data_IF_556801876863
#
_entry.id   IF_556801876863
#
_cell.length_a   1.000
_cell.length_b   1.000
_cell.length_c   1.000
_cell.angle_alpha   90.00
_cell.angle_beta   90.00
_cell.angle_gamma   90.00
#
_symmetry.space_group_name_H-M   'P 1'
#
loop_
_entity.id
_entity.type
_entity.pdbx_description
1 polymer ?
#
# COMPACT_ATOMS: atom_id res chain seq x y z
N UNK A 1 -36.72 -89.30 -8.39
CA UNK A 1 -35.92 -90.17 -8.35
C UNK A 1 -34.62 -90.04 -7.61
N UNK A 2 -34.37 -91.31 -7.32
CA UNK A 2 -32.83 -90.90 -6.71
C UNK A 2 -31.79 -91.16 -7.59
N UNK A 3 -30.74 -90.22 -7.30
CA UNK A 3 -29.83 -91.08 -6.77
C UNK A 3 -28.41 -89.97 -7.20
N UNK A 4 -27.32 -89.38 -5.93
CA UNK A 4 -26.51 -90.26 -5.54
C UNK A 4 -25.49 -89.08 -6.52
N UNK A 5 -24.22 -88.64 -5.69
CA UNK A 5 -23.43 -89.22 -4.79
C UNK A 5 -22.21 -87.70 -4.14
N UNK A 6 -21.87 -88.49 -3.07
CA UNK A 6 -20.61 -87.85 -2.17
C UNK A 6 -19.27 -87.29 -2.72
N UNK A 7 -19.05 -85.81 -2.29
CA UNK A 7 -17.85 -86.59 -1.43
C UNK A 7 -16.61 -84.83 -1.60
N UNK A 8 -16.44 -84.54 -0.04
CA UNK A 8 -15.36 -84.23 0.43
C UNK A 8 -15.23 -82.67 0.99
N UNK A 9 -15.24 -82.23 2.02
CA UNK A 9 -14.57 -80.80 2.79
C UNK A 9 -13.06 -80.85 2.80
N UNK A 10 -12.67 -79.63 2.48
CA UNK A 10 -11.47 -79.18 2.88
C UNK A 10 -11.86 -77.25 3.34
N UNK A 11 -11.49 -77.60 4.31
CA UNK A 11 -11.26 -75.89 5.38
C UNK A 11 -11.01 -74.53 4.48
N UNK A 12 -11.54 -73.31 5.33
CA UNK A 12 -10.74 -72.07 5.64
C UNK A 12 -10.31 -70.69 4.46
N UNK A 13 -11.04 -69.85 4.41
CA UNK A 13 -10.89 -69.05 5.44
C UNK A 13 -11.94 -67.82 5.06
N UNK A 14 -12.29 -67.04 6.40
CA UNK A 14 -13.26 -66.26 6.70
C UNK A 14 -12.45 -64.60 6.58
N UNK A 15 -12.38 -64.12 5.93
CA UNK A 15 -12.44 -62.33 5.25
C UNK A 15 -13.81 -61.74 5.36
N UNK A 16 -14.17 -61.57 6.86
CA UNK A 16 -15.48 -60.35 6.54
C UNK A 16 -14.85 -59.12 6.89
N UNK A 17 -14.51 -58.47 5.37
CA UNK A 17 -13.98 -56.87 5.30
C UNK A 17 -15.45 -55.87 5.83
N UNK A 18 -15.38 -55.54 7.25
CA UNK A 18 -16.41 -54.73 7.44
C UNK A 18 -15.91 -53.50 6.55
N UNK A 19 -17.12 -52.99 5.93
CA UNK A 19 -16.99 -51.46 5.58
C UNK A 19 -17.15 -51.03 7.03
N UNK A 20 -16.31 -50.18 7.20
CA UNK A 20 -16.18 -48.80 8.10
C UNK A 20 -17.07 -48.16 7.38
N UNK A 21 -17.98 -47.39 7.76
CA UNK A 21 -18.72 -45.81 7.38
C UNK A 21 -18.10 -45.04 7.96
N UNK A 22 -17.08 -44.25 7.04
CA UNK A 22 -16.50 -42.89 7.84
C UNK A 22 -17.58 -42.36 7.48
N UNK A 23 -18.40 -42.26 8.97
CA UNK A 23 -18.85 -40.93 8.91
C UNK A 23 -18.09 -40.03 8.50
N UNK A 24 -18.47 -38.66 7.83
CA UNK A 24 -17.83 -37.27 8.01
C UNK A 24 -17.78 -37.12 9.06
N UNK A 25 -16.84 -36.70 10.09
CA UNK A 25 -16.86 -35.81 11.30
C UNK A 25 -17.38 -34.40 11.40
N UNK A 26 -18.15 -34.29 11.78
CA UNK A 26 -18.86 -33.00 11.21
C UNK A 26 -17.76 -31.78 12.00
N UNK A 27 -17.34 -31.25 11.17
CA UNK A 27 -16.57 -30.06 11.65
C UNK A 27 -17.24 -29.33 12.80
N UNK A 28 -17.27 -29.91 14.27
CA UNK A 28 -17.14 -29.07 14.91
C UNK A 28 -16.70 -27.85 14.54
N UNK A 29 -17.97 -26.42 14.43
CA UNK A 29 -17.17 -25.47 14.38
C UNK A 29 -16.00 -25.12 15.51
N UNK A 30 -14.79 -24.87 14.91
CA UNK A 30 -13.95 -23.69 16.02
C UNK A 30 -14.66 -22.82 16.54
N UNK A 31 -15.07 -22.66 17.73
CA UNK A 31 -15.52 -21.44 18.31
C UNK A 31 -13.77 -21.32 19.03
N UNK A 32 -13.10 -20.18 18.33
CA UNK A 32 -11.66 -19.83 19.01
C UNK A 32 -10.44 -19.64 17.48
N UNK A 33 -10.64 -18.58 16.67
CA UNK A 33 -9.48 -18.47 15.67
C UNK A 33 -10.23 -16.54 15.57
N UNK A 34 -9.67 -15.74 15.86
CA UNK A 34 -9.93 -14.41 16.17
C UNK A 34 -9.85 -14.24 14.38
N UNK A 35 -10.99 -13.19 13.98
CA UNK A 35 -10.99 -12.91 12.54
C UNK A 35 -9.64 -12.20 12.16
N UNK A 36 -9.66 -12.58 10.55
CA UNK A 36 -8.65 -11.33 10.14
C UNK A 36 -9.11 -9.97 10.31
N UNK A 37 -8.47 -8.93 10.37
CA UNK A 37 -8.70 -7.13 10.37
C UNK A 37 -8.00 -6.67 9.79
N UNK A 38 -8.73 -6.42 8.78
CA UNK A 38 -8.37 -5.43 7.40
C UNK A 38 -8.86 -3.90 7.87
N UNK A 39 -8.13 -2.73 7.65
CA UNK A 39 -8.77 -1.65 7.46
C UNK A 39 -7.82 -0.96 6.25
N UNK A 40 -8.84 -0.14 5.54
CA UNK A 40 -8.66 0.84 4.53
C UNK A 40 -8.59 2.01 4.53
N UNK A 41 -7.85 2.70 4.35
CA UNK A 41 -7.41 4.35 4.75
C UNK A 41 -7.04 4.97 3.23
N UNK A 42 -7.51 6.61 3.37
CA UNK A 42 -6.36 6.87 2.56
C UNK A 42 -7.60 8.05 1.54
N UNK A 43 -6.96 8.34 0.46
CA UNK A 43 -7.52 9.36 -0.15
C UNK A 43 -8.67 9.00 -1.35
N UNK A 44 -9.03 9.68 -2.67
CA UNK A 44 -9.77 9.05 -3.42
C UNK A 44 -9.22 7.86 -4.42
N UNK A 45 -7.98 7.61 -4.53
CA UNK A 45 -7.49 6.70 -5.01
C UNK A 45 -7.60 5.59 -4.34
N UNK A 46 -7.60 5.42 -2.49
CA UNK A 46 -8.13 4.54 -2.20
C UNK A 46 -9.45 4.02 -2.27
N UNK A 47 -10.50 5.46 -2.07
CA UNK A 47 -11.24 5.11 -1.60
C UNK A 47 -12.18 4.42 -3.56
N UNK A 48 -12.03 5.10 -4.39
CA UNK A 48 -12.41 4.56 -5.67
C UNK A 48 -13.35 5.61 -6.11
N UNK A 49 -13.18 6.97 -6.09
CA UNK A 49 -13.30 7.85 -6.65
C UNK A 49 -13.33 7.60 -8.28
N UNK A 50 -14.49 7.67 -8.98
CA UNK A 50 -15.02 7.43 -10.31
C UNK A 50 -15.50 5.74 -10.77
N UNK A 51 -15.52 5.17 -9.82
CA UNK A 51 -15.65 3.77 -10.10
C UNK A 51 -17.12 3.63 -9.33
N UNK A 52 -18.24 3.62 -9.79
CA UNK A 52 -19.77 3.11 -9.12
C UNK A 52 -19.82 1.76 -9.14
N UNK A 53 -20.60 0.94 -8.30
CA UNK A 53 -21.55 1.82 -7.72
C UNK A 53 -20.51 2.40 -6.02
N UNK A 54 -20.74 3.48 -5.75
CA UNK A 54 -20.44 3.77 -4.07
C UNK A 54 -21.88 3.31 -3.26
N UNK A 55 -21.15 3.27 -2.42
CA UNK A 55 -21.70 2.38 -0.99
C UNK A 55 -22.91 3.99 -0.49
N UNK A 56 -24.17 3.60 -0.09
CA UNK A 56 -25.18 4.51 0.18
C UNK A 56 -25.55 5.55 -1.65
N UNK A 57 -24.96 5.09 -2.24
CA UNK A 57 -25.62 5.61 -3.86
C UNK A 57 -26.76 5.40 -3.86
N UNK A 58 -27.45 4.47 -3.84
CA UNK A 58 -29.21 3.96 -3.98
C UNK A 58 -29.82 4.92 -3.08
N UNK A 59 -29.12 5.50 -2.21
CA UNK A 59 -30.58 6.35 -1.27
C UNK A 59 -31.06 7.37 -1.96
N UNK A 60 -31.99 7.80 -1.37
CA UNK A 60 -32.50 9.13 -2.07
C UNK A 60 -31.65 10.27 -1.55
N UNK A 61 -31.52 11.66 -2.00
CA UNK A 61 -30.94 12.46 -2.09
C UNK A 61 -30.60 13.26 -0.50
N UNK A 62 -31.82 13.43 -0.04
CA UNK A 62 -31.75 13.66 1.26
C UNK A 62 -31.37 12.68 2.51
N UNK A 63 -31.31 11.50 1.54
CA UNK A 63 -29.98 10.92 2.67
C UNK A 63 -28.98 10.59 2.21
N UNK A 64 -28.49 10.87 1.66
CA UNK A 64 -26.87 10.82 0.57
C UNK A 64 -25.96 11.88 1.20
N UNK A 65 -26.51 13.24 1.36
CA UNK A 65 -26.27 14.08 1.99
C UNK A 65 -25.60 13.81 3.67
N UNK A 66 -26.21 12.89 4.22
CA UNK A 66 -25.16 12.87 5.83
C UNK A 66 -24.94 11.44 5.60
N UNK A 67 -24.90 10.40 4.26
CA UNK A 67 -23.81 9.51 4.43
C UNK A 67 -22.69 9.61 4.19
N UNK A 68 -22.38 8.70 5.03
CA UNK A 68 -20.35 8.96 5.47
C UNK A 68 -19.72 8.17 4.40
N UNK A 69 -20.48 7.47 4.10
CA UNK A 69 -19.78 6.20 2.58
C UNK A 69 -20.39 6.87 1.56
N UNK A 70 -21.20 7.41 1.03
CA UNK A 70 -21.55 8.08 0.09
C UNK A 70 -20.29 9.30 -0.07
N UNK A 71 -20.46 10.45 1.05
CA UNK A 71 -19.62 11.62 1.03
C UNK A 71 -18.00 11.31 0.51
N UNK A 72 -17.84 9.96 1.32
CA UNK A 72 -16.71 10.14 1.12
C UNK A 72 -16.53 9.12 -0.13
N UNK A 73 -17.29 8.75 -1.25
CA UNK A 73 -17.02 8.56 -2.35
C UNK A 73 -16.31 6.85 -2.22
N UNK A 74 -17.11 6.26 -1.52
CA UNK A 74 -16.48 4.60 -1.19
C UNK A 74 -16.94 3.83 -2.07
N UNK A 75 -16.57 3.54 -3.14
CA UNK A 75 -16.78 2.36 -3.74
C UNK A 75 -16.62 0.86 -3.39
N UNK A 76 -17.86 0.12 -4.23
CA UNK A 76 -17.89 -1.46 -4.13
C UNK A 76 -16.68 -1.85 -4.81
N UNK A 77 -16.32 -1.34 -6.03
CA UNK A 77 -15.70 -1.67 -6.61
C UNK A 77 -13.36 -1.21 -7.06
N UNK A 78 -13.55 -0.52 -5.38
CA UNK A 78 -12.00 -0.07 -4.99
C UNK A 78 -11.17 -1.35 -4.62
N UNK A 79 -10.03 -0.47 -5.13
CA UNK A 79 -9.16 -1.68 -5.23
C UNK A 79 -8.47 -1.79 -3.65
N UNK A 80 -9.18 -1.59 -2.77
CA UNK A 80 -9.41 -2.57 -0.84
C UNK A 80 -10.41 -3.38 -0.95
N UNK A 81 -11.30 -2.93 -1.88
CA UNK A 81 -12.32 -3.90 -1.58
C UNK A 81 -12.09 -5.25 -2.67
N UNK A 82 -11.48 -5.15 -3.49
CA UNK A 82 -11.04 -6.23 -4.80
C UNK A 82 -9.50 -7.38 -3.75
N UNK A 83 -9.00 -6.65 -2.56
CA UNK A 83 -7.96 -7.78 -1.71
C UNK A 83 -8.48 -8.50 -1.43
N UNK A 84 -7.31 -10.02 -1.72
CA UNK A 84 -7.37 -11.20 -1.16
C UNK A 84 -6.36 -12.03 -0.04
N UNK A 85 -6.95 -12.32 1.06
CA UNK A 85 -5.82 -13.18 0.93
C UNK A 85 -5.59 -14.39 1.83
N UNK A 86 -4.87 -15.57 1.72
CA UNK A 86 -4.88 -17.04 1.20
C UNK A 86 -5.75 -17.64 1.82
N UNK A 87 -5.63 -17.46 3.52
CA UNK A 87 -6.98 -18.13 3.83
C UNK A 87 -8.61 -17.37 4.14
N UNK A 88 -8.89 -16.51 3.71
CA UNK A 88 -10.13 -15.98 3.61
C UNK A 88 -10.89 -16.10 1.68
N UNK A 89 -11.79 -16.51 1.92
CA UNK A 89 -12.15 -16.54 0.60
C UNK A 89 -12.81 -15.31 -0.19
N UNK A 90 -12.87 -15.01 -1.31
CA UNK A 90 -13.49 -13.88 -1.94
C UNK A 90 -13.04 -12.85 -1.82
N UNK A 91 -13.31 -11.72 -1.90
CA UNK A 91 -12.46 -10.55 -1.79
C UNK A 91 -12.68 -9.27 -0.33
N UNK A 92 -12.48 -8.99 0.17
CA UNK A 92 -12.81 -7.58 1.19
C UNK A 92 -13.71 -6.77 1.16
N UNK A 93 -14.23 -7.20 -0.14
CA UNK A 93 -15.70 -6.10 -0.16
C UNK A 93 -16.87 -7.19 0.30
N UNK A 94 -16.61 -8.41 0.19
CA UNK A 94 -17.14 -9.23 0.93
C UNK A 94 -17.46 -9.23 2.56
N UNK A 95 -16.50 -8.72 3.32
CA UNK A 95 -16.12 -8.59 4.62
C UNK A 95 -16.35 -7.18 5.26
N UNK A 96 -17.04 -6.00 4.26
CA UNK A 96 -17.10 -4.96 4.81
C UNK A 96 -18.07 -4.91 5.98
N UNK A 97 -17.48 -4.75 7.38
CA UNK A 97 -17.99 -4.72 8.49
C UNK A 97 -19.58 -3.57 8.21
N UNK A 98 -19.73 -2.86 7.75
CA UNK A 98 -21.14 -2.16 7.18
C UNK A 98 -22.52 -3.19 6.72
N UNK A 99 -21.84 -3.77 6.34
CA UNK A 99 -23.18 -4.91 5.61
C UNK A 99 -22.54 -6.39 6.10
N UNK A 100 -21.94 -6.80 6.30
CA UNK A 100 -21.95 -8.46 6.91
C UNK A 100 -21.24 -8.45 8.25
N UNK A 101 -21.39 -9.39 9.05
CA UNK A 101 -20.61 -9.52 10.32
C UNK A 101 -20.29 -11.08 10.52
N UNK A 102 -18.89 -11.48 9.33
CA UNK A 102 -18.32 -12.43 9.18
C UNK A 102 -17.94 -12.85 10.40
N UNK A 103 -17.50 -13.93 11.03
CA UNK A 103 -16.87 -14.89 12.05
C UNK A 103 -15.05 -15.02 11.88
N UNK A 104 -14.97 -14.47 10.36
CA UNK A 104 -13.80 -15.01 9.71
C UNK A 104 -12.63 -13.99 9.34
N UNK A 105 -13.68 -12.97 8.76
CA UNK A 105 -12.93 -11.62 8.44
C UNK A 105 -13.58 -10.48 8.38
N UNK A 106 -12.95 -9.10 8.99
CA UNK A 106 -13.80 -7.79 8.92
C UNK A 106 -12.66 -6.92 8.26
N UNK A 107 -13.59 -6.48 7.77
CA UNK A 107 -13.10 -5.06 6.53
C UNK A 107 -13.61 -4.17 6.99
N UNK A 108 -12.52 -3.09 7.79
CA UNK A 108 -12.96 -1.83 8.03
C UNK A 108 -12.78 -0.61 6.78
N UNK A 109 -13.91 -0.03 6.05
CA UNK A 109 -13.02 1.02 5.33
C UNK A 109 -13.30 2.10 5.55
N UNK A 110 -12.32 2.85 6.04
CA UNK A 110 -12.13 4.20 5.72
C UNK A 110 -11.66 5.40 5.67
N UNK A 111 -10.90 5.03 4.00
CA UNK A 111 -10.73 5.94 2.89
C UNK A 111 -11.72 7.04 2.41
N UNK A 112 -10.89 7.96 1.99
CA UNK A 112 -12.43 9.25 1.79
C UNK A 112 -11.55 10.23 0.42
N UNK A 113 -12.51 10.45 -0.63
CA UNK A 113 -12.31 11.11 -1.83
C UNK A 113 -12.04 12.65 -1.21
N UNK A 114 -10.38 12.89 -1.99
CA UNK A 114 -9.87 14.19 -1.35
C UNK A 114 -9.62 14.50 -0.12
N UNK A 115 -9.22 13.45 0.79
CA UNK A 115 -8.64 13.51 1.83
C UNK A 115 -7.29 14.00 1.76
N UNK A 116 -6.45 14.37 3.07
CA UNK A 116 -5.23 15.20 2.93
C UNK A 116 -4.64 14.27 4.32
N UNK A 117 -3.23 14.12 4.87
CA UNK A 117 -2.37 13.50 5.68
C UNK A 117 -3.10 14.26 7.33
N UNK A 118 -3.38 15.75 7.23
CA UNK A 118 -4.00 16.11 8.13
C UNK A 118 -5.66 15.58 8.05
N UNK A 119 -6.37 14.96 7.66
CA UNK A 119 -8.05 14.21 7.44
C UNK A 119 -7.59 12.86 7.98
N UNK A 120 -6.84 12.37 8.43
CA UNK A 120 -6.51 10.87 8.65
C UNK A 120 -6.71 10.99 10.12
N UNK A 121 -5.56 12.11 10.79
CA UNK A 121 -5.73 11.86 12.41
C UNK A 121 -5.83 13.68 13.08
N UNK A 122 -5.34 14.28 11.98
CA UNK A 122 -5.38 15.81 12.74
C UNK A 122 -7.17 16.20 12.90
N UNK A 123 -7.93 16.29 11.68
CA UNK A 123 -8.90 17.15 11.76
C UNK A 123 -9.89 16.50 10.84
N UNK A 124 -11.13 16.84 11.43
CA UNK A 124 -12.22 16.40 10.47
C UNK A 124 -12.32 16.76 8.75
N UNK A 125 -12.68 16.00 7.70
CA UNK A 125 -12.89 16.46 6.36
C UNK A 125 -14.50 17.50 6.38
N UNK A 126 -14.43 18.54 5.49
CA UNK A 126 -15.48 19.23 5.09
C UNK A 126 -15.66 18.55 3.83
N UNK A 127 -17.08 17.98 3.83
CA UNK A 127 -17.75 17.77 2.59
C UNK A 127 -18.77 18.91 1.72
N UNK A 128 -18.54 18.94 0.89
CA UNK A 128 -19.35 19.97 0.12
C UNK A 128 -20.84 19.55 -0.93
N UNK A 129 -21.52 19.50 -0.72
CA UNK A 129 -22.74 19.09 -1.87
C UNK A 129 -23.24 20.21 -2.49
N UNK A 130 -23.57 20.31 -4.00
CA UNK A 130 -24.45 21.36 -4.30
C UNK A 130 -25.73 20.28 -5.77
N UNK A 131 -26.50 20.17 -5.62
CA UNK A 131 -27.30 19.82 -6.34
C UNK A 131 -28.16 21.04 -7.03
N UNK A 132 -28.01 20.96 -8.43
CA UNK A 132 -29.32 22.36 -9.31
C UNK A 132 -30.30 21.33 -9.18
N UNK A 133 -31.63 21.99 -8.19
CA UNK A 133 -33.00 21.54 -8.50
C UNK A 133 -33.68 21.96 -9.82
N UNK A 134 -33.79 23.67 -9.85
CA UNK A 134 -34.25 23.73 -10.91
C UNK A 134 -33.31 25.07 -11.66
N UNK A 135 -33.75 25.71 -12.43
CA UNK A 135 -32.79 27.05 -13.36
C UNK A 135 -32.35 27.79 -12.68
N UNK A 136 -33.13 28.41 -11.71
CA UNK A 136 -32.22 29.26 -10.88
C UNK A 136 -32.04 29.25 -9.09
N UNK A 137 -31.99 27.64 -8.99
CA UNK A 137 -31.93 26.85 -7.54
C UNK A 137 -31.05 25.74 -7.49
N UNK A 138 -30.13 25.71 -6.35
CA UNK A 138 -29.01 24.90 -6.32
C UNK A 138 -28.95 24.52 -4.55
N UNK A 139 -29.32 23.67 -4.09
CA UNK A 139 -29.19 23.27 -2.74
C UNK A 139 -27.98 22.65 -2.55
N UNK A 140 -27.08 23.55 -1.21
CA UNK A 140 -25.78 23.46 -1.10
C UNK A 140 -25.98 23.11 0.48
N UNK A 141 -25.22 21.63 0.25
CA UNK A 141 -24.61 21.10 1.69
C UNK A 141 -22.97 21.25 2.19
N UNK A 142 -23.17 21.23 3.75
CA UNK A 142 -22.07 20.94 4.34
C UNK A 142 -21.82 19.77 5.04
N UNK A 143 -21.13 18.74 5.09
CA UNK A 143 -20.56 17.87 6.44
C UNK A 143 -19.66 17.69 6.63
N UNK A 144 -19.15 16.89 7.87
CA UNK A 144 -17.94 16.83 8.47
C UNK A 144 -17.82 15.54 8.62
N UNK A 145 -16.75 14.56 7.46
CA UNK A 145 -16.43 13.57 7.93
C UNK A 145 -15.53 13.21 9.13
N UNK A 146 -15.51 11.88 9.52
CA UNK A 146 -14.95 12.11 10.89
C UNK A 146 -13.30 11.58 10.42
N UNK A 147 -12.19 11.95 11.22
CA UNK A 147 -11.50 11.32 10.87
C UNK A 147 -11.08 10.23 10.89
N UNK A 148 -10.41 9.83 9.83
CA UNK A 148 -10.50 8.23 9.60
C UNK A 148 -9.89 7.48 10.48
N UNK A 149 -8.99 8.13 11.26
CA UNK A 149 -8.59 6.78 12.11
C UNK A 149 -9.04 6.69 13.21
N UNK A 150 -10.13 7.35 13.44
CA UNK A 150 -11.34 7.00 14.44
C UNK A 150 -12.01 5.87 13.80
N UNK A 151 -11.71 4.89 13.14
CA UNK A 151 -12.32 3.80 12.45
C UNK A 151 -11.71 2.89 13.57
N UNK A 152 -10.28 3.09 13.75
CA UNK A 152 -9.90 1.88 14.94
C UNK A 152 -10.81 1.65 16.36
N UNK A 153 -11.50 3.01 16.22
CA UNK A 153 -12.24 2.87 17.42
C UNK A 153 -13.64 2.01 17.32
N UNK A 154 -13.52 1.59 16.57
CA UNK A 154 -15.03 0.54 16.11
C UNK A 154 -14.25 -0.91 16.13
N UNK A 155 -12.70 -1.15 15.40
CA UNK A 155 -12.55 -2.47 15.74
C UNK A 155 -12.27 -3.30 16.99
N UNK A 156 -12.42 -4.57 17.24
CA UNK A 156 -12.37 -5.53 17.97
C UNK A 156 -11.31 -6.96 17.64
N UNK A 157 -10.42 -6.70 18.71
CA UNK A 157 -9.40 -7.31 17.98
C UNK A 157 -8.01 -6.86 17.42
N UNK A 158 -6.96 -7.58 17.64
CA UNK A 158 -6.04 -7.01 16.89
C UNK A 158 -6.10 -6.87 15.24
N UNK A 159 -5.30 -5.63 14.31
CA UNK A 159 -5.42 -5.09 13.00
C UNK A 159 -4.41 -6.23 12.56
N UNK A 160 -4.59 -6.63 11.79
CA UNK A 160 -3.76 -7.59 10.75
C UNK A 160 -2.97 -6.77 9.63
N UNK A 161 -3.86 -6.02 9.07
CA UNK A 161 -3.14 -5.20 7.72
C UNK A 161 -3.69 -3.83 7.64
N UNK A 162 -2.90 -2.71 7.56
CA UNK A 162 -4.10 -1.42 6.99
C UNK A 162 -2.85 -1.29 5.60
N UNK A 163 -4.21 -0.84 4.38
CA UNK A 163 -3.84 -0.14 3.43
C UNK A 163 -4.55 0.99 3.26
N UNK A 164 -3.91 1.99 2.43
CA UNK A 164 -3.97 2.92 2.48
C UNK A 164 -3.02 3.81 1.11
N UNK A 165 -3.30 4.97 0.44
CA UNK A 165 -2.80 5.60 -0.63
C UNK A 165 -2.97 7.30 -0.05
N UNK A 166 -2.06 7.88 0.48
CA UNK A 166 -2.24 9.65 0.83
C UNK A 166 -1.34 10.15 0.46
N UNK A 167 -1.29 11.41 0.78
CA UNK A 167 -0.39 12.85 0.45
C UNK A 167 -0.42 13.20 -1.27
N UNK A 168 -1.32 13.00 -2.07
CA UNK A 168 -1.91 12.86 -3.19
C UNK A 168 -2.43 14.67 -3.68
N UNK A 169 -3.25 14.63 -2.55
CA UNK A 169 -4.06 16.33 -2.40
C UNK A 169 -3.02 17.24 -1.29
N UNK A 170 -2.55 16.81 -1.08
CA UNK A 170 -1.11 17.46 0.04
C UNK A 170 -0.30 17.95 -0.88
N UNK A 171 -0.43 17.34 -2.18
CA UNK A 171 0.91 18.27 -3.00
C UNK A 171 0.54 18.62 -4.12
N UNK A 172 -0.81 18.69 -3.65
CA UNK A 172 -1.84 19.63 -4.70
C UNK A 172 -2.00 19.15 -6.23
N UNK A 173 -1.98 17.55 -6.57
CA UNK A 173 -2.54 17.32 -7.77
C UNK A 173 -4.23 17.63 -8.43
N UNK A 174 -4.60 17.79 -7.77
CA UNK A 174 -5.98 18.10 -8.21
C UNK A 174 -6.34 19.67 -9.05
N UNK A 175 -5.16 20.58 -8.20
CA UNK A 175 -4.72 22.06 -9.05
C UNK A 175 -4.13 21.71 -10.40
N UNK A 176 -3.36 20.60 -10.31
CA UNK A 176 -2.30 20.08 -11.94
C UNK A 176 -3.44 20.07 -12.70
N UNK A 177 -4.26 19.51 -12.30
CA UNK A 177 -5.12 18.24 -13.49
C UNK A 177 -6.07 19.80 -13.76
N UNK A 178 -6.33 20.84 -12.79
CA UNK A 178 -7.26 21.33 -13.42
C UNK A 178 -6.39 22.99 -14.41
N UNK A 179 -5.44 23.27 -13.46
CA UNK A 179 -4.77 23.70 -14.47
C UNK A 179 -4.74 23.01 -16.20
N UNK A 180 -4.26 21.67 -16.11
CA UNK A 180 -3.68 20.71 -17.49
C UNK A 180 -5.12 21.25 -18.24
N UNK A 181 -6.64 21.10 -17.77
CA UNK A 181 -7.89 20.84 -18.11
C UNK A 181 -8.37 22.28 -18.71
N UNK A 182 -7.76 23.74 -17.50
CA UNK A 182 -8.13 24.93 -17.86
C UNK A 182 -7.48 25.84 -18.75
N UNK A 183 -5.97 25.37 -18.81
CA UNK A 183 -4.92 26.43 -19.19
C UNK A 183 -4.16 25.48 -20.60
N UNK A 184 -4.87 24.64 -20.96
CA UNK A 184 -3.84 24.15 -22.26
C UNK A 184 -4.24 24.10 -23.76
N UNK A 185 -5.39 24.99 -23.86
CA UNK A 185 -5.91 25.10 -25.10
C UNK A 185 -6.60 26.31 -25.98
N UNK A 186 -5.56 27.04 -26.45
CA UNK A 186 -5.94 28.33 -27.84
C UNK A 186 -6.55 29.67 -26.86
N UNK A 187 -7.07 29.50 -25.69
CA UNK A 187 -7.57 31.29 -25.01
C UNK A 187 -6.54 31.50 -24.41
N UNK A 188 -5.16 31.00 -24.39
CA UNK A 188 -4.23 32.09 -24.28
C UNK A 188 -2.75 32.04 -24.40
N UNK A 189 -2.37 32.52 -25.85
CA UNK A 189 -0.82 32.43 -26.23
C UNK A 189 -0.01 33.09 -25.16
N UNK A 190 0.57 31.80 -25.08
CA UNK A 190 1.88 32.19 -24.58
C UNK A 190 2.01 32.49 -22.77
N UNK A 191 1.03 31.78 -21.56
CA UNK A 191 1.54 31.90 -20.31
C UNK A 191 1.18 30.70 -19.48
N UNK A 192 0.19 29.77 -20.25
CA UNK A 192 -0.24 28.32 -19.71
C UNK A 192 1.17 27.45 -19.40
N UNK A 193 2.13 27.17 -19.74
CA UNK A 193 2.99 26.62 -19.85
C UNK A 193 4.21 26.56 -18.38
N UNK A 194 4.10 28.50 -18.44
CA UNK A 194 5.15 28.79 -17.10
C UNK A 194 4.08 28.45 -15.93
N UNK A 195 3.13 28.17 -16.11
CA UNK A 195 1.93 28.20 -14.83
C UNK A 195 2.23 26.81 -14.11
N UNK A 196 2.35 25.68 -15.15
CA UNK A 196 2.23 24.41 -14.65
C UNK A 196 3.71 24.13 -13.89
N UNK A 197 4.77 24.34 -14.37
CA UNK A 197 6.34 24.31 -13.82
C UNK A 197 6.62 25.30 -12.80
N UNK A 198 5.93 26.19 -12.28
CA UNK A 198 6.10 27.32 -11.26
C UNK A 198 4.99 26.44 -10.26
N UNK A 199 4.09 25.88 -10.65
CA UNK A 199 3.12 25.35 -9.54
C UNK A 199 3.78 24.05 -8.60
N UNK A 200 4.53 23.24 -9.93
CA UNK A 200 5.48 22.45 -9.64
C UNK A 200 6.56 22.53 -8.84
N UNK A 201 7.28 23.44 -9.27
CA UNK A 201 7.95 24.16 -8.58
C UNK A 201 7.66 24.65 -6.92
N UNK A 202 6.88 24.93 -6.90
CA UNK A 202 6.19 25.45 -5.59
C UNK A 202 6.17 24.82 -4.34
N UNK A 203 5.36 23.30 -4.93
CA UNK A 203 5.18 22.23 -4.89
C UNK A 203 6.70 21.75 -3.90
N UNK A 204 7.59 21.19 -4.60
CA UNK A 204 8.73 20.72 -4.55
C UNK A 204 9.86 21.59 -3.43
N UNK A 205 9.43 23.01 -3.33
CA UNK A 205 10.17 24.12 -2.08
C UNK A 205 9.76 23.68 -0.95
N UNK A 206 7.77 23.46 -0.80
CA UNK A 206 7.15 22.99 0.53
C UNK A 206 7.04 21.53 0.57
N UNK A 207 7.41 20.78 0.04
CA UNK A 207 7.48 19.37 0.71
C UNK A 207 7.97 18.89 1.38
N UNK A 208 9.13 19.10 2.19
CA UNK A 208 9.87 18.95 3.47
C UNK A 208 8.04 18.56 4.69
N UNK A 209 7.27 19.82 4.72
CA UNK A 209 6.32 19.55 5.25
C UNK A 209 5.70 18.71 5.19
N UNK A 210 5.17 18.24 3.61
CA UNK A 210 4.18 17.35 3.57
C UNK A 210 4.95 15.85 3.54
N UNK A 211 6.13 15.75 3.68
CA UNK A 211 7.16 14.46 3.58
C UNK A 211 7.02 14.51 5.24
N UNK A 212 6.63 15.43 6.43
CA UNK A 212 6.73 14.92 7.65
C UNK A 212 5.33 15.01 8.01
N UNK A 213 4.54 15.29 6.95
CA UNK A 213 2.80 15.12 7.41
C UNK A 213 2.59 13.53 7.04
N UNK A 214 3.31 13.45 5.93
CA UNK A 214 2.92 11.88 5.70
C UNK A 214 3.63 11.00 6.90
N UNK A 215 4.95 11.32 6.94
CA UNK A 215 5.65 9.92 7.97
C UNK A 215 4.64 10.13 9.40
N UNK A 216 4.33 11.20 9.62
CA UNK A 216 3.07 11.11 11.03
C UNK A 216 2.09 10.45 11.00
N UNK A 217 1.46 10.41 9.68
CA UNK A 217 0.35 9.52 9.54
C UNK A 217 0.76 8.19 9.60
N UNK A 218 1.39 7.77 9.17
CA UNK A 218 2.21 5.80 9.31
C UNK A 218 2.46 6.09 10.46
N UNK A 219 3.45 6.57 11.15
CA UNK A 219 3.65 6.69 12.74
C UNK A 219 2.10 6.48 13.42
N UNK A 220 1.00 7.58 13.24
CA UNK A 220 -0.49 7.33 13.82
C UNK A 220 -0.77 6.16 13.73
N UNK A 221 -0.61 5.78 12.71
CA UNK A 221 -2.06 4.47 12.11
C UNK A 221 -0.94 3.06 12.79
N UNK A 222 -0.02 2.99 12.92
CA UNK A 222 0.75 2.05 13.57
C UNK A 222 0.50 2.33 14.82
N UNK A 223 0.55 3.46 15.99
CA UNK A 223 -0.21 3.44 16.93
C UNK A 223 -1.39 3.25 17.48
N UNK A 224 -2.17 2.95 16.56
CA UNK A 224 -3.55 2.71 16.92
C UNK A 224 -3.94 1.09 15.92
N UNK A 225 -3.53 0.97 15.12
CA UNK A 225 -3.02 -0.75 14.84
C UNK A 225 -2.84 -1.69 15.19
N UNK A 226 -1.17 -1.18 16.13
CA UNK A 226 -0.37 -2.20 16.72
C UNK A 226 0.39 -2.55 16.08
N UNK A 227 1.55 -2.85 16.70
CA UNK A 227 2.82 -2.52 16.29
C UNK A 227 2.71 -4.21 15.36
N UNK A 228 2.30 -4.97 15.26
CA UNK A 228 1.88 -6.36 14.52
C UNK A 228 1.29 -6.13 13.30
N UNK A 229 0.84 -4.79 12.68
CA UNK A 229 -0.71 -4.78 11.88
C UNK A 229 0.71 -3.98 10.72
N UNK A 230 0.47 -5.09 9.58
CA UNK A 230 1.30 -4.97 7.96
C UNK A 230 0.77 -3.56 7.61
N UNK A 231 1.56 -2.75 7.49
CA UNK A 231 0.73 -1.36 6.93
C UNK A 231 1.02 -1.59 5.39
N UNK A 232 0.49 -1.23 4.19
CA UNK A 232 0.78 -1.06 3.06
C UNK A 232 0.66 -0.07 1.96
N UNK A 233 1.43 0.81 2.05
CA UNK A 233 1.15 2.35 1.21
C UNK A 233 1.09 1.78 -0.32
N UNK A 234 0.05 1.97 -1.09
CA UNK A 234 0.58 1.83 -2.13
C UNK A 234 1.01 3.55 -3.11
N UNK A 235 1.46 3.70 -4.20
CA UNK A 235 1.41 4.61 -4.86
C UNK A 235 0.51 5.34 -5.69
N UNK A 236 1.34 6.10 -6.77
CA UNK A 236 -0.09 6.10 -7.89
C UNK A 236 0.45 6.23 -8.79
N UNK A 237 -0.05 5.62 -10.34
CA UNK A 237 0.31 5.14 -11.80
C UNK A 237 0.51 7.13 -11.99
N UNK A 238 1.57 6.63 -13.40
CA UNK A 238 1.27 7.70 -14.42
C UNK A 238 0.37 8.04 -14.75
N UNK A 239 -0.02 9.70 -15.09
CA UNK A 239 -1.48 9.98 -15.19
C UNK A 239 -1.86 10.23 -16.28
N UNK A 240 -1.16 10.58 -17.52
CA UNK A 240 -1.54 10.70 -18.69
C UNK A 240 -0.46 9.97 -19.81
N UNK A 241 -0.97 9.55 -20.88
CA UNK A 241 -0.40 9.23 -21.84
C UNK A 241 0.55 10.08 -22.29
N UNK A 242 1.80 9.10 -22.86
CA UNK A 242 3.40 9.95 -22.98
C UNK A 242 2.89 10.96 -24.02
N UNK A 243 2.61 10.64 -24.99
CA UNK A 243 2.10 11.55 -26.34
C UNK A 243 1.37 12.69 -26.16
N UNK A 244 0.53 12.55 -25.08
CA UNK A 244 -0.39 13.77 -24.70
C UNK A 244 -1.49 13.31 -25.16
N UNK A 245 -2.50 14.58 -25.54
CA UNK A 245 -3.66 14.12 -26.23
C UNK A 245 -3.85 15.25 -27.19
N UNK A 246 -3.09 15.81 -27.86
CA UNK A 246 -2.61 16.83 -29.12
C UNK A 246 -3.07 18.16 -28.29
N UNK A 247 -3.82 18.87 -28.66
CA UNK A 247 -4.26 20.27 -28.16
C UNK A 247 -4.45 19.97 -26.63
N UNK A 248 -5.41 19.37 -26.63
CA UNK A 248 -5.63 19.09 -24.78
C UNK A 248 -4.38 19.25 -23.42
N UNK A 249 -3.33 18.62 -23.86
CA UNK A 249 -2.36 18.19 -23.18
C UNK A 249 -1.21 17.99 -23.95
N UNK A 250 -0.25 18.75 -24.22
CA UNK A 250 1.27 18.30 -24.70
C UNK A 250 1.86 17.47 -23.86
N UNK A 251 2.75 16.78 -25.64
CA UNK A 251 3.75 15.65 -24.52
C UNK A 251 4.66 15.95 -23.52
N UNK A 252 4.86 17.21 -23.74
CA UNK A 252 5.68 18.03 -22.81
C UNK A 252 4.35 18.18 -21.15
N UNK A 253 3.71 18.57 -21.50
CA UNK A 253 2.80 18.56 -19.87
C UNK A 253 2.55 17.53 -19.69
N UNK A 254 2.47 16.37 -20.19
CA UNK A 254 2.40 14.88 -19.53
C UNK A 254 3.64 14.37 -19.30
N UNK A 255 4.66 14.92 -19.74
CA UNK A 255 6.03 14.27 -19.36
C UNK A 255 5.94 15.17 -17.90
N UNK A 256 6.17 16.40 -17.87
CA UNK A 256 6.22 16.90 -16.50
C UNK A 256 4.98 16.26 -15.83
N UNK A 257 3.93 15.97 -15.69
CA UNK A 257 3.09 15.50 -15.06
C UNK A 257 3.28 14.46 -14.13
N UNK A 258 3.69 13.05 -15.43
CA UNK A 258 4.22 12.12 -14.95
C UNK A 258 5.60 11.88 -14.33
N UNK A 259 6.82 12.79 -14.61
CA UNK A 259 8.16 12.88 -13.92
C UNK A 259 7.51 13.23 -12.50
N UNK A 260 6.86 14.13 -12.37
CA UNK A 260 6.65 14.99 -10.70
C UNK A 260 5.66 13.64 -9.81
N UNK A 261 4.58 12.83 -10.63
CA UNK A 261 4.14 11.68 -9.98
C UNK A 261 5.08 10.78 -9.80
N UNK A 262 6.02 9.94 -10.52
CA UNK A 262 7.36 9.58 -10.43
C UNK A 262 8.31 9.88 -9.25
N UNK A 263 8.60 10.91 -9.50
CA UNK A 263 9.22 11.91 -7.47
C UNK A 263 8.65 11.62 -6.53
N UNK A 264 7.64 12.00 -6.94
CA UNK A 264 6.77 12.08 -5.52
C UNK A 264 6.61 10.34 -4.96
N UNK A 265 5.89 9.23 -6.11
CA UNK A 265 6.33 7.85 -5.53
C UNK A 265 7.63 7.49 -5.26
N UNK A 266 8.73 7.97 -5.18
CA UNK A 266 10.20 7.55 -4.56
C UNK A 266 10.01 8.47 -3.31
N UNK A 267 9.43 9.24 -3.21
CA UNK A 267 9.64 10.09 -2.04
C UNK A 267 8.62 9.79 -0.88
N UNK A 268 7.29 8.75 -1.41
CA UNK A 268 6.68 8.05 -0.51
C UNK A 268 7.29 6.56 -0.19
N UNK A 269 8.24 5.94 -1.08
CA UNK A 269 8.84 4.57 -0.78
C UNK A 269 9.72 4.95 0.17
N UNK A 270 10.47 6.61 0.16
CA UNK A 270 11.88 6.44 0.64
C UNK A 270 11.59 7.22 2.32
N UNK A 271 10.03 7.52 2.81
CA UNK A 271 9.51 7.75 4.13
C UNK A 271 8.99 5.89 4.38
N UNK A 272 8.66 5.22 3.76
CA UNK A 272 8.43 4.21 3.96
C UNK A 272 9.67 3.30 4.39
N UNK A 273 10.87 3.74 3.86
CA UNK A 273 11.76 2.62 3.97
C UNK A 273 12.71 3.92 5.16
N UNK A 274 12.58 4.43 5.69
CA UNK A 274 13.05 4.85 6.72
C UNK A 274 12.42 4.58 8.24
N UNK A 275 10.50 4.49 8.22
CA UNK A 275 9.75 3.88 8.87
C UNK A 275 10.11 2.36 8.92
N UNK A 276 9.91 1.95 7.93
CA UNK A 276 10.78 0.31 8.36
C UNK A 276 11.97 0.35 8.85
N UNK A 277 13.11 1.03 8.61
CA UNK A 277 14.36 1.19 9.31
C UNK A 277 14.34 1.35 10.99
N UNK A 278 13.35 2.29 10.85
CA UNK A 278 12.62 2.72 12.68
C UNK A 278 12.05 1.61 13.21
N UNK A 279 11.54 0.07 12.58
CA UNK A 279 10.71 -1.01 13.18
C UNK A 279 9.47 -1.46 13.21
N UNK A 280 9.10 -0.37 11.97
CA UNK A 280 7.39 -0.42 11.88
C UNK A 280 7.19 -1.52 10.46
N UNK A 281 6.66 -2.43 11.01
CA UNK A 281 6.04 -3.38 9.88
C UNK A 281 5.33 -2.42 8.55
N UNK A 282 6.04 -2.15 7.68
CA UNK A 282 5.40 -1.07 7.06
C UNK A 282 6.10 -1.27 5.35
N UNK A 283 5.48 -1.39 4.32
CA UNK A 283 5.25 -1.73 3.10
C UNK A 283 5.40 -0.48 1.40
N UNK A 284 6.15 -0.58 1.16
CA UNK A 284 5.59 0.74 0.02
C UNK A 284 4.96 -0.39 -1.84
N UNK A 285 4.11 -0.70 -2.33
CA UNK A 285 4.06 -0.76 -3.57
C UNK A 285 3.47 0.22 -5.01
N UNK A 286 4.93 -0.48 -5.49
CA UNK A 286 4.75 0.30 -6.70
C UNK A 286 3.99 0.10 -7.58
N UNK A 287 2.91 0.69 -8.15
CA UNK A 287 2.03 0.67 -9.16
C UNK A 287 2.52 1.15 -10.41
N UNK A 288 3.28 1.75 -11.03
CA UNK A 288 3.46 2.04 -12.01
C UNK A 288 3.74 1.48 -12.97
N UNK A 289 4.97 0.36 -12.46
CA UNK A 289 5.33 -0.68 -13.33
C UNK A 289 4.23 -1.57 -13.85
N UNK A 290 2.93 -1.70 -13.40
CA UNK A 290 1.63 -2.61 -13.58
C UNK A 290 0.65 -1.79 -14.62
N UNK A 291 0.88 -0.35 -14.52
CA UNK A 291 0.02 0.45 -15.75
C UNK A 291 0.55 0.84 -16.71
N UNK A 292 2.25 0.55 -16.83
CA UNK A 292 3.29 0.69 -18.00
C UNK A 292 3.21 -0.29 -18.89
N UNK A 293 2.42 -1.08 -18.61
CA UNK A 293 2.45 -2.70 -19.80
C UNK A 293 1.89 -2.18 -20.47
N UNK A 294 2.26 -3.48 -21.36
CA UNK A 294 1.44 -3.27 -22.72
C UNK A 294 1.11 -1.71 -23.81
N UNK A 295 2.06 -1.20 -23.65
CA UNK A 295 2.14 0.08 -23.95
C UNK A 295 1.47 1.38 -23.41
N UNK A 296 0.93 1.32 -21.80
CA UNK A 296 1.03 2.24 -20.80
C UNK A 296 -0.77 2.26 -20.91
N UNK A 297 -1.49 2.31 -19.71
CA UNK A 297 -2.75 2.47 -19.02
C UNK A 297 -3.19 3.78 -18.43
N UNK A 298 -2.38 4.75 -18.80
CA UNK A 298 -2.32 6.51 -18.61
C UNK A 298 -4.07 6.66 -18.96
N UNK A 299 -4.54 7.74 -18.81
CA UNK A 299 -5.12 8.59 -19.49
C UNK A 299 -5.05 8.97 -20.64
N UNK A 300 -6.20 8.75 -21.52
CA UNK A 300 -5.94 8.88 -22.88
C UNK A 300 -4.87 7.97 -24.16
N UNK A 301 -4.12 6.98 -23.27
CA UNK A 301 -3.96 5.47 -24.17
C UNK A 301 -5.05 4.97 -24.83
N UNK A 302 -4.61 4.09 -25.81
CA UNK A 302 -5.51 3.13 -25.76
C UNK A 302 -6.44 2.37 -25.12
N UNK A 303 -5.89 1.91 -24.41
CA UNK A 303 -6.10 0.91 -23.45
C UNK A 303 -6.12 1.82 -21.64
N UNK A 304 -7.10 2.75 -21.66
CA UNK A 304 -6.84 3.72 -20.28
C UNK A 304 -7.21 2.70 -19.32
N UNK A 305 -6.95 2.61 -17.81
CA UNK A 305 -7.33 2.33 -16.94
C UNK A 305 -7.44 3.18 -16.07
N UNK A 306 -6.90 4.58 -16.34
CA UNK A 306 -7.10 6.07 -15.63
C UNK A 306 -8.17 7.06 -16.80
N UNK A 307 -9.37 7.12 -15.95
CA UNK A 307 -10.51 8.04 -16.71
C UNK A 307 -9.52 9.50 -16.77
N UNK A 308 -10.03 9.44 -18.45
CA UNK A 308 -9.33 10.96 -18.99
C UNK A 308 -10.28 11.78 -18.09
N UNK A 309 -9.14 13.69 -18.67
CA UNK A 309 -10.30 14.66 -18.30
C UNK A 309 -11.55 14.81 -18.24
N UNK A 310 -12.87 14.28 -17.40
CA UNK A 310 -14.10 14.52 -17.83
C UNK A 310 -14.70 15.99 -17.86
N UNK A 311 -15.06 17.00 -18.85
CA UNK A 311 -15.35 17.78 -18.70
C UNK A 311 -16.93 18.28 -18.94
N UNK A 312 -17.51 17.29 -18.32
CA UNK A 312 -19.08 17.14 -17.67
C UNK A 312 -19.43 16.21 -15.89
N UNK A 313 -19.91 16.91 -15.40
CA UNK A 313 -20.68 16.20 -14.05
C UNK A 313 -20.91 14.81 -14.43
N UNK A 314 -21.00 13.86 -13.84
CA UNK A 314 -21.03 12.35 -13.42
C UNK A 314 -22.50 13.11 -12.44
N UNK A 315 -23.37 11.86 -12.19
CA UNK A 315 -24.37 12.28 -11.80
C UNK A 315 -24.47 11.85 -10.08
N UNK A 316 -22.65 10.68 -9.98
CA UNK A 316 -22.59 10.78 -8.37
C UNK A 316 -21.41 11.78 -8.31
N UNK A 317 -21.01 12.75 -8.51
CA UNK A 317 -20.11 14.15 -8.12
C UNK A 317 -21.03 14.83 -7.21
N UNK A 318 -20.20 15.45 -5.90
CA UNK A 318 -20.84 15.67 -5.22
C UNK A 318 -21.46 17.01 -5.30
N UNK A 319 -20.46 17.83 -6.24
CA UNK A 319 -20.74 19.55 -6.69
C UNK A 319 -21.15 19.23 -8.08
N UNK A 320 -22.64 19.08 -7.98
CA UNK A 320 -23.05 19.84 -9.52
C UNK A 320 -23.08 20.81 -10.24
N UNK A 321 -22.18 21.47 -9.45
CA UNK A 321 -21.84 22.90 -10.02
C UNK A 321 -20.26 23.05 -10.72
N UNK A 322 -20.31 23.79 -12.01
CA UNK A 322 -18.78 23.75 -12.47
C UNK A 322 -18.89 22.20 -13.65
N UNK A 323 -18.06 22.46 -14.35
CA UNK A 323 -17.71 21.85 -15.91
C UNK A 323 -16.66 20.39 -15.58
N UNK A 324 -15.71 20.71 -14.77
CA UNK A 324 -15.11 19.06 -14.74
C UNK A 324 -15.68 18.00 -13.25
N UNK A 325 -15.63 17.25 -13.77
CA UNK A 325 -15.62 15.72 -13.15
C UNK A 325 -14.17 15.42 -12.28
N UNK A 326 -15.00 15.12 -10.86
CA UNK A 326 -14.35 14.43 -9.80
C UNK A 326 -13.91 13.12 -10.49
N UNK A 327 -14.13 12.65 -11.01
CA UNK A 327 -13.89 11.05 -11.46
C UNK A 327 -12.74 11.01 -12.83
N UNK A 328 -12.47 12.50 -13.11
CA UNK A 328 -11.12 12.49 -14.19
C UNK A 328 -10.01 12.62 -13.49
N UNK A 329 -9.28 11.52 -13.85
CA UNK A 329 -7.61 10.81 -13.64
C UNK A 329 -7.83 10.57 -12.61
N UNK A 330 -8.83 9.65 -12.27
CA UNK A 330 -8.72 8.11 -11.07
C UNK A 330 -8.34 7.48 -12.07
N UNK A 331 -8.54 6.17 -10.96
CA UNK A 331 -8.51 4.72 -11.62
C UNK A 331 -9.69 4.69 -12.20
N UNK A 332 -10.69 3.46 -13.20
CA UNK A 332 -11.42 3.01 -13.79
C UNK A 332 -11.30 1.45 -12.99
N UNK A 333 -12.15 0.93 -13.27
CA UNK A 333 -12.75 -0.26 -12.91
C UNK A 333 -11.53 -1.35 -13.08
N UNK A 334 -10.99 -1.09 -14.14
CA UNK A 334 -9.98 -1.61 -15.10
C UNK A 334 -8.23 -1.24 -14.18
N UNK A 335 -8.29 -0.22 -13.64
CA UNK A 335 -6.83 0.57 -12.87
C UNK A 335 -7.40 -0.51 -11.73
N UNK A 336 -8.65 -0.28 -10.66
CA UNK A 336 -9.09 -0.64 -9.43
C UNK A 336 -8.62 -2.22 -9.46
N UNK A 337 -8.56 -3.50 -10.87
CA UNK A 337 -7.66 -4.45 -10.37
C UNK A 337 -6.36 -4.23 -10.79
N UNK A 338 -5.87 -3.25 -11.30
CA UNK A 338 -4.27 -3.56 -11.62
C UNK A 338 -4.02 -2.94 -10.04
N UNK A 339 -4.66 -2.06 -9.15
CA UNK A 339 -4.04 -2.10 -8.09
C UNK A 339 -4.11 -2.77 -7.26
N UNK A 340 -5.28 -3.85 -7.47
CA UNK A 340 -5.20 -4.97 -6.27
C UNK A 340 -4.49 -6.39 -6.69
N UNK A 341 -3.84 -6.08 -8.27
CA UNK A 341 -2.71 -7.18 -8.14
C UNK A 341 -1.63 -6.81 -7.57
N UNK A 342 -1.01 -5.71 -7.91
CA UNK A 342 -0.26 -5.27 -7.16
C UNK A 342 0.15 -5.26 -5.56
N UNK A 343 -1.21 -4.69 -4.99
CA UNK A 343 -1.32 -5.00 -3.85
C UNK A 343 -1.26 -6.71 -3.38
N UNK A 344 -2.43 -7.32 -4.00
CA UNK A 344 -2.11 -8.72 -3.74
C UNK A 344 -1.01 -9.44 -3.71
N UNK A 345 -0.30 -9.00 -4.67
CA UNK A 345 1.50 -9.43 -4.75
C UNK A 345 2.28 -9.07 -3.32
N UNK A 346 2.10 -7.90 -3.22
CA UNK A 346 2.91 -7.65 -1.83
C UNK A 346 2.19 -8.52 -0.66
N UNK A 347 0.70 -8.26 -0.41
CA UNK A 347 0.37 -9.45 0.49
C UNK A 347 0.88 -10.75 0.74
N UNK A 348 1.01 -11.61 -0.87
CA UNK A 348 1.44 -12.81 -0.96
C UNK A 348 3.00 -12.99 -0.17
N UNK A 349 3.51 -12.03 -0.56
CA UNK A 349 4.93 -11.86 -0.25
C UNK A 349 4.87 -11.66 1.16
N UNK A 350 4.27 -11.11 1.96
CA UNK A 350 4.45 -10.72 3.30
C UNK A 350 4.01 -11.81 4.09
N UNK A 351 2.62 -12.75 3.48
CA UNK A 351 2.20 -13.87 4.12
C UNK A 351 3.58 -14.89 4.08
N UNK A 352 4.32 -15.25 3.14
CA UNK A 352 5.09 -16.18 2.76
C UNK A 352 6.46 -15.75 3.54
N UNK A 353 6.37 -14.63 3.86
CA UNK A 353 7.95 -13.94 4.60
C UNK A 353 7.27 -14.83 6.22
N UNK A 354 5.97 -14.60 6.78
CA UNK A 354 5.33 -14.37 8.13
C UNK A 354 5.96 -16.13 8.01
N UNK A 355 5.27 -16.89 7.08
CA UNK A 355 5.75 -18.60 7.66
C UNK A 355 7.11 -18.83 7.32
N UNK A 356 7.59 -18.02 6.47
CA UNK A 356 9.39 -18.30 6.53
C UNK A 356 9.99 -18.44 8.58
N UNK A 357 9.80 -16.82 8.79
CA UNK A 357 10.15 -17.25 10.08
C UNK A 357 9.64 -17.13 10.88
N UNK A 358 8.10 -17.79 11.11
CA UNK A 358 7.72 -18.91 12.11
C UNK A 358 8.45 -20.27 12.13
N UNK A 359 8.96 -20.66 10.56
CA UNK A 359 9.32 -22.00 10.47
C UNK A 359 11.02 -21.82 10.92
N UNK A 360 11.75 -20.71 10.78
CA UNK A 360 12.89 -20.29 11.34
C UNK A 360 12.76 -20.31 12.42
N UNK A 361 12.10 -19.67 13.03
CA UNK A 361 12.19 -19.51 14.89
C UNK A 361 12.21 -20.97 15.49
N UNK A 362 11.10 -21.43 15.26
CA UNK A 362 11.01 -23.04 14.78
C UNK A 362 12.00 -24.01 15.35
N UNK A 363 12.77 -23.83 14.30
CA UNK A 363 14.03 -24.65 13.92
C UNK A 363 15.34 -24.46 14.34
N UNK A 364 14.84 -23.23 15.48
CA UNK A 364 15.97 -23.10 16.51
C UNK A 364 16.56 -24.44 17.68
N UNK A 365 17.81 -24.70 17.81
CA UNK A 365 17.72 -25.93 18.51
C UNK A 365 17.70 -24.99 20.47
N UNK A 366 16.74 -25.39 21.62
CA UNK A 366 16.86 -24.85 22.68
C UNK A 366 18.42 -24.78 23.17
N UNK A 367 18.92 -24.11 23.51
CA UNK A 367 20.34 -23.47 24.39
C UNK A 367 19.75 -24.25 25.54
N UNK A 368 20.45 -25.34 25.74
CA UNK A 368 20.63 -26.34 27.21
C UNK A 368 21.63 -25.64 27.73
N UNK A 369 21.06 -25.01 28.97
CA UNK A 369 21.50 -24.31 29.91
C UNK A 369 23.12 -25.70 30.68
N UNK A 370 24.06 -24.76 30.21
CA UNK A 370 25.55 -24.48 30.01
C UNK A 370 25.87 -25.68 31.54
N UNK A 371 26.30 -26.93 31.81
CA UNK A 371 26.95 -27.82 32.43
C UNK A 371 27.88 -27.61 33.51
N UNK A 372 27.84 -26.84 34.37
CA UNK A 372 29.00 -26.29 35.15
C UNK A 372 30.07 -26.83 35.17
N UNK A 373 31.43 -26.47 34.99
CA UNK A 373 32.86 -27.10 34.39
C UNK A 373 32.88 -27.33 35.95
N UNK A 374 33.41 -29.08 35.46
CA UNK A 374 33.90 -29.74 36.98
C UNK A 374 35.47 -29.39 36.60
N UNK A 375 36.28 -28.88 37.27
CA UNK A 375 37.51 -28.50 37.48
C UNK A 375 37.89 -29.70 38.16
N UNK A 376 39.02 -30.42 37.43
CA UNK A 376 39.75 -31.73 37.79
C UNK A 376 41.35 -31.23 38.11
N UNK A 377 41.05 -30.99 39.07
CA UNK A 377 42.58 -30.57 39.66
C UNK A 377 43.90 -31.95 39.95
N UNK A 378 44.47 -31.58 38.85
CA UNK A 378 45.48 -33.00 39.34
C UNK A 378 46.88 -32.25 40.04
N UNK A 379 46.76 -33.03 41.06
CA UNK A 379 48.12 -32.62 42.15
C UNK A 379 49.02 -34.22 41.71
N UNK A 380 50.45 -33.52 41.40
CA UNK A 380 51.27 -34.67 41.74
C UNK A 380 52.67 -34.01 41.48
N UNK A 381 54.10 -34.07 42.43
CA UNK A 381 55.14 -33.56 42.56
C UNK A 381 56.18 -34.01 41.88
N UNK A 382 56.44 -32.99 42.06
CA UNK A 382 58.28 -33.17 41.62
C UNK A 382 59.10 -34.34 41.11
N UNK A 383 59.88 -33.07 40.09
CA UNK A 383 61.46 -33.32 40.03
C UNK A 383 62.21 -34.73 39.39
N UNK A 384 63.15 -34.23 38.24
CA UNK A 384 63.97 -34.70 37.88
C UNK A 384 64.86 -33.99 36.57
N UNK A 385 66.21 -33.44 36.49
CA UNK A 385 67.05 -32.79 35.33
C UNK A 385 67.14 -34.09 34.50
N UNK A 386 67.24 -33.71 32.99
CA UNK A 386 67.98 -34.06 32.16
C UNK A 386 68.31 -33.24 30.99
N UNK A 387 68.98 -32.33 30.84
CA UNK A 387 70.03 -31.94 29.30
C UNK A 387 69.60 -33.20 27.77
N UNK A 388 69.35 -32.13 26.77
CA UNK A 388 69.46 -32.62 25.68
C UNK A 388 68.91 -31.99 24.53
N UNK A 389 69.85 -31.17 23.72
CA UNK A 389 69.43 -30.61 22.26
C UNK A 389 68.82 -31.00 21.32
N UNK A 390 67.84 -30.01 20.69
CA UNK A 390 68.23 -30.03 19.20
C UNK A 390 67.06 -29.03 18.76
N UNK A 391 67.67 -28.18 17.54
CA UNK A 391 67.27 -27.28 16.97
C UNK A 391 65.60 -27.36 16.14
N UNK A 392 64.89 -26.53 16.55
CA UNK A 392 64.38 -25.86 14.86
C UNK A 392 63.36 -24.78 14.77
N UNK A 393 64.17 -23.55 14.92
CA UNK A 393 63.40 -22.19 14.82
C UNK A 393 63.16 -21.94 13.02
N UNK A 394 61.80 -21.62 12.64
CA UNK A 394 61.85 -21.22 11.19
C UNK A 394 61.06 -19.92 12.05
N UNK A 395 61.20 -18.94 11.65
CA UNK A 395 61.01 -17.46 11.67
C UNK A 395 61.43 -17.21 10.02
N UNK A 396 60.04 -16.66 9.23
CA UNK A 396 60.20 -16.04 8.30
C UNK A 396 59.20 -15.07 8.07
N UNK A 397 59.82 -13.64 8.44
CA UNK A 397 58.89 -12.43 7.96
C UNK A 397 58.45 -12.28 6.73
N UNK A 398 57.66 -11.32 6.62
CA UNK A 398 56.83 -10.59 5.38
C UNK A 398 57.26 -10.10 3.92
N UNK A 399 56.43 -10.30 3.04
CA UNK A 399 56.43 -9.69 2.13
C UNK A 399 55.12 -8.78 1.93
N UNK A 400 55.64 -7.57 1.14
CA UNK A 400 55.04 -6.07 0.76
C UNK A 400 54.59 -6.17 -0.42
N UNK A 401 53.20 -5.56 -1.28
CA UNK A 401 53.23 -4.81 -2.23
C UNK A 401 51.61 -4.78 -2.53
N UNK A 402 51.21 -3.96 -3.17
CA UNK A 402 51.45 -2.62 -3.28
C UNK A 402 50.46 -1.66 -3.83
N UNK A 403 49.89 -0.49 -2.83
CA UNK A 403 48.93 0.46 -3.33
C UNK A 403 49.29 1.34 -4.30
N UNK A 404 48.58 1.92 -5.70
CA UNK A 404 48.54 2.76 -6.25
C UNK A 404 48.04 4.54 -5.71
N UNK A 405 49.40 5.47 -6.15
CA UNK A 405 49.26 7.23 -5.59
C UNK A 405 47.93 7.64 -6.26
N UNK A 406 47.19 8.24 -5.34
CA UNK A 406 46.52 9.67 -5.61
C UNK A 406 47.10 11.11 -6.16
N UNK A 407 46.93 11.21 -7.23
CA UNK A 407 47.49 12.69 -7.36
C UNK A 407 47.25 13.86 -6.83
N UNK A 408 47.42 15.12 -6.65
CA UNK A 408 47.23 16.11 -5.61
C UNK A 408 46.35 16.96 -6.62
N UNK A 409 45.55 17.40 -6.23
CA UNK A 409 44.43 18.63 -6.86
C UNK A 409 44.80 19.84 -6.08
N UNK A 410 45.09 20.91 -7.07
CA UNK A 410 46.11 22.48 -6.54
C UNK A 410 44.55 23.75 -6.39
N UNK A 411 45.07 24.40 -5.08
CA UNK A 411 44.26 25.62 -5.17
C UNK A 411 44.59 26.87 -6.16
N UNK A 412 43.28 27.10 -6.43
CA UNK A 412 43.31 28.39 -7.19
C UNK A 412 42.25 28.98 -6.69
N UNK A 413 42.72 30.22 -6.56
CA UNK A 413 42.22 31.98 -5.91
C UNK A 413 41.38 32.58 -7.35
N UNK A 414 40.81 33.73 -5.92
CA UNK A 414 40.11 34.58 -6.84
C UNK A 414 38.97 34.53 -7.60
N UNK A 415 37.88 35.35 -7.93
CA UNK A 415 37.81 36.58 -6.88
C UNK A 415 36.62 37.29 -6.83
N UNK A 416 36.26 37.89 -6.10
CA UNK A 416 34.97 38.56 -5.70
C UNK A 416 34.80 39.83 -6.88
N UNK A 417 33.52 39.87 -7.17
CA UNK A 417 33.46 41.64 -7.04
C UNK A 417 32.10 42.54 -6.08
N UNK A 418 32.00 43.36 -5.83
CA UNK A 418 31.11 43.87 -4.94
C UNK A 418 30.72 45.22 -5.57
N UNK A 419 29.99 45.75 -6.34
CA UNK A 419 29.28 47.22 -6.16
C UNK A 419 27.62 47.18 -6.50
N UNK A 420 27.25 47.64 -5.43
CA UNK A 420 26.49 48.97 -4.55
C UNK A 420 25.44 49.28 -5.30
N UNK A 421 24.66 50.34 -4.21
CA UNK A 421 23.10 50.37 -4.66
C UNK A 421 22.32 51.22 -5.24
N UNK A 422 21.01 51.48 -5.19
CA UNK A 422 20.37 52.03 -5.57
C UNK A 422 20.86 53.87 -5.81
N UNK A 423 20.09 54.28 -7.24
CA UNK A 423 19.57 55.79 -7.02
C UNK A 423 18.08 55.61 -7.54
#
# INVERSE_FOLDING_TARGET
MKKTLLAKCAAALIACTTLGAVLPSGIQASAGVDPVIVVSLGDSYSSGEGIPAFYGQEKAWEQRIYDEDWLAHRSRNSWPGLLTFSDIAGTMRDYNVRETNSPYCKWYFGAASGAETRHISGQTQEKKTAKRTSLFKTLKTTYQLPKQIDVFNRVSGDVDYVTLTIGGNDVGFADIITTCATGSTYLHFGSGKLKLEKQIDSIWAQFDTTRANIKQVYKDIESRAGEQAEIIVAGYPKLLDKEGKGVLISEKEATIVNQNVTKFNNHIAGIVDECKSEGMPIHFVDVEGEFDKGGGHQAYSDDAWINSIILTKQDQDLDQTGFVSAYSIHPNAEGAKAYARCVNAAIREIESSKVMRAAMASAQPEETPDAAEAVVTIVDDAAVNADVTTETEIVCESDEAAAEPLEPDTAETELIPADQPAA
#
